data_IF_164974742587
#
_entry.id   IF_164974742587
#
_cell.length_a   1.000
_cell.length_b   1.000
_cell.length_c   1.000
_cell.angle_alpha   90.00
_cell.angle_beta   90.00
_cell.angle_gamma   90.00
#
_symmetry.space_group_name_H-M   'P 1'
#
loop_
_entity.id
_entity.type
_entity.pdbx_description
1 polymer ?
#
# COMPACT_ATOMS: atom_id res chain seq x y z
N UNK A 1 6.11 4.75 11.15
CA UNK A 1 5.90 6.41 11.42
C UNK A 1 4.88 6.63 12.06
N UNK A 2 4.45 7.53 12.89
CA UNK A 2 3.14 7.98 12.80
C UNK A 2 2.75 9.26 12.77
N UNK A 3 1.82 9.31 11.59
CA UNK A 3 0.93 10.91 11.46
C UNK A 3 -0.10 11.39 11.75
N UNK A 4 -0.45 12.16 11.76
CA UNK A 4 -1.61 12.77 12.03
C UNK A 4 -2.14 13.49 10.59
N UNK A 5 -3.48 12.50 10.14
CA UNK A 5 -4.61 13.37 8.91
C UNK A 5 -4.20 14.87 8.87
N UNK A 6 -4.96 15.09 9.76
CA UNK A 6 -5.32 16.80 10.36
C UNK A 6 -3.98 17.08 9.71
N UNK A 7 -2.60 17.26 10.51
CA UNK A 7 -2.16 18.43 10.56
C UNK A 7 -1.39 18.17 9.74
N UNK A 8 -0.62 16.74 9.09
CA UNK A 8 0.33 16.45 8.53
C UNK A 8 -0.20 15.77 6.98
N UNK A 9 -1.60 15.92 6.79
CA UNK A 9 -1.99 15.46 5.30
C UNK A 9 -1.38 15.60 4.35
N UNK A 10 -1.16 16.74 4.01
CA UNK A 10 -0.83 17.19 3.16
C UNK A 10 1.10 17.48 2.66
N UNK A 11 1.84 16.82 3.94
CA UNK A 11 3.05 16.57 3.92
C UNK A 11 3.22 15.26 3.09
N UNK A 12 4.80 15.70 2.13
CA UNK A 12 4.99 14.86 1.23
C UNK A 12 6.35 13.42 2.00
N UNK A 13 5.58 12.11 1.75
CA UNK A 13 6.78 11.44 2.64
C UNK A 13 7.52 10.92 1.05
N UNK A 14 7.46 11.32 -0.09
CA UNK A 14 8.27 10.83 -1.04
C UNK A 14 7.75 11.77 -2.28
N UNK A 15 8.50 12.36 -3.47
CA UNK A 15 8.20 12.78 -4.32
C UNK A 15 6.80 12.74 -4.99
N UNK A 16 6.22 11.54 -4.76
CA UNK A 16 4.49 11.88 -5.23
C UNK A 16 3.53 10.60 -4.14
N UNK A 17 4.22 11.40 -3.20
CA UNK A 17 3.02 10.38 -1.86
C UNK A 17 2.84 10.99 -0.63
N UNK A 18 1.88 11.91 -0.61
CA UNK A 18 1.79 12.53 0.83
C UNK A 18 0.84 11.49 2.09
N UNK A 19 1.01 12.01 3.16
CA UNK A 19 0.42 11.32 4.24
C UNK A 19 -0.89 10.80 4.17
N UNK A 20 -1.88 11.55 3.75
CA UNK A 20 -3.20 11.69 3.70
C UNK A 20 -3.46 10.41 2.74
N UNK A 21 -2.89 9.66 1.56
CA UNK A 21 -2.89 9.21 0.46
C UNK A 21 -3.22 7.80 0.99
N UNK A 22 -2.21 7.60 2.23
CA UNK A 22 -2.20 5.84 3.61
C UNK A 22 -3.22 6.38 4.65
N UNK A 23 -4.35 7.59 4.77
CA UNK A 23 -4.81 7.59 5.90
C UNK A 23 -5.83 6.46 5.64
N UNK A 24 -6.63 5.93 6.71
CA UNK A 24 -7.85 5.06 6.97
C UNK A 24 -9.06 5.44 6.08
N UNK A 25 -9.31 5.02 5.51
CA UNK A 25 -11.39 5.33 4.93
C UNK A 25 -12.04 5.47 5.99
N UNK A 26 -12.32 5.04 7.28
CA UNK A 26 -13.05 5.38 8.18
C UNK A 26 -12.86 6.76 8.85
N UNK A 27 -11.62 7.74 8.19
CA UNK A 27 -11.81 9.34 9.01
C UNK A 27 -10.71 9.03 10.30
N UNK A 28 -10.15 7.98 10.48
CA UNK A 28 -9.17 8.50 12.01
C UNK A 28 -8.27 9.25 11.39
N UNK A 29 -8.18 10.29 12.52
CA UNK A 29 -6.50 10.54 12.05
C UNK A 29 -5.21 10.32 11.85
N UNK A 30 -4.65 9.16 12.82
CA UNK A 30 -3.77 8.79 12.99
C UNK A 30 -3.39 7.85 11.60
N UNK A 31 -2.02 8.26 11.25
CA UNK A 31 -1.99 7.25 10.25
C UNK A 31 -1.06 6.94 10.49
N UNK A 32 -0.59 5.27 9.95
CA UNK A 32 0.64 4.57 10.70
C UNK A 32 1.13 4.19 8.50
N UNK A 33 2.11 4.29 8.74
CA UNK A 33 3.29 3.83 7.47
C UNK A 33 4.61 3.95 7.36
N UNK A 34 5.03 2.41 7.44
CA UNK A 34 6.51 2.31 7.08
C UNK A 34 6.92 3.01 5.97
N UNK A 35 8.25 3.92 6.09
CA UNK A 35 9.27 4.20 5.23
C UNK A 35 9.35 3.15 4.16
N UNK A 36 9.71 2.16 4.64
CA UNK A 36 9.94 1.06 3.40
C UNK A 36 8.79 1.03 2.59
N UNK A 37 7.47 0.60 3.02
CA UNK A 37 6.45 1.17 1.97
C UNK A 37 6.34 2.05 0.81
N UNK A 38 6.32 3.04 1.89
CA UNK A 38 6.78 4.21 1.27
C UNK A 38 7.70 4.36 -0.46
N UNK A 39 9.01 3.85 0.02
CA UNK A 39 9.93 3.58 -0.88
C UNK A 39 9.80 3.06 -1.70
N UNK A 40 9.18 1.55 -1.77
CA UNK A 40 8.40 0.90 -2.88
C UNK A 40 7.63 1.02 -3.62
N UNK A 41 6.58 1.98 -3.22
CA UNK A 41 5.56 2.94 -3.72
C UNK A 41 6.13 3.51 -4.89
N UNK A 42 6.96 4.31 -4.25
CA UNK A 42 7.86 5.52 -5.15
C UNK A 42 8.79 5.15 -6.09
N UNK A 43 9.32 3.45 -6.00
CA UNK A 43 9.87 2.80 -6.97
C UNK A 43 8.87 3.16 -7.95
N UNK A 44 7.85 2.14 -7.92
CA UNK A 44 6.64 1.61 -8.63
C UNK A 44 6.45 3.11 -9.38
N UNK A 45 5.90 4.19 -8.94
CA UNK A 45 5.44 5.18 -9.44
C UNK A 45 6.63 5.48 -10.40
N UNK A 46 7.84 5.65 -10.15
CA UNK A 46 8.80 6.23 -10.71
C UNK A 46 9.32 5.36 -12.35
N UNK A 47 9.31 3.80 -11.82
CA UNK A 47 9.38 3.35 -13.06
C UNK A 47 8.04 2.91 -14.43
N UNK A 48 7.32 3.18 -13.86
CA UNK A 48 6.16 3.49 -14.70
C UNK A 48 5.56 4.89 -15.24
N UNK A 49 6.58 5.50 -14.72
CA UNK A 49 6.33 6.92 -15.10
C UNK A 49 4.62 6.86 -15.19
N UNK A 50 3.68 6.89 -14.03
CA UNK A 50 2.24 6.95 -14.48
C UNK A 50 1.64 7.11 -12.58
N UNK A 51 0.44 7.67 -12.81
CA UNK A 51 -0.18 7.92 -11.40
C UNK A 51 -0.14 6.18 -10.85
N UNK A 52 -0.12 6.46 -9.52
CA UNK A 52 -0.27 5.52 -8.64
C UNK A 52 -1.39 5.71 -7.98
N UNK A 53 -2.49 5.00 -7.56
CA UNK A 53 -3.76 5.22 -7.02
C UNK A 53 -3.66 4.13 -5.43
N UNK A 54 -3.67 4.79 -4.62
CA UNK A 54 -3.79 4.24 -3.26
C UNK A 54 -5.30 3.71 -3.10
N UNK A 55 -5.87 2.59 -2.97
CA UNK A 55 -7.08 2.14 -2.78
C UNK A 55 -7.55 1.77 -1.55
N UNK A 56 -6.33 1.53 -0.64
CA UNK A 56 -6.43 0.75 0.93
C UNK A 56 -5.04 0.57 1.35
N UNK A 57 -4.65 1.50 2.23
CA UNK A 57 -3.54 1.51 3.38
C UNK A 57 -3.32 1.23 4.55
N UNK A 58 -3.51 2.57 5.47
CA UNK A 58 -3.77 2.02 6.41
C UNK A 58 -4.92 1.49 7.11
N UNK A 59 -5.49 0.60 7.91
CA UNK A 59 -6.13 0.17 8.70
C UNK A 59 -6.48 0.15 10.06
N UNK A 60 -7.23 1.15 10.70
CA UNK A 60 -7.70 0.59 11.95
C UNK A 60 -7.80 -0.94 12.44
N UNK A 61 -7.49 -1.53 13.46
CA UNK A 61 -7.82 -2.71 13.83
C UNK A 61 -9.48 -3.07 13.08
N UNK A 62 -10.50 -1.86 13.72
CA UNK A 62 -11.89 -2.12 13.72
C UNK A 62 -12.59 -1.87 12.33
N UNK A 63 -12.10 -1.15 11.97
CA UNK A 63 -12.28 -1.06 10.09
C UNK A 63 -11.78 -2.00 9.12
N UNK A 64 -10.21 -2.41 9.39
CA UNK A 64 -10.18 -3.63 8.89
C UNK A 64 -11.06 -4.89 9.45
N UNK A 65 -11.64 -5.44 10.65
CA UNK A 65 -12.52 -6.03 10.61
C UNK A 65 -14.09 -5.72 10.30
N UNK A 66 -14.44 -4.35 10.03
CA UNK A 66 -15.85 -4.12 9.15
C UNK A 66 -15.41 -4.47 7.47
N UNK A 67 -14.00 -4.39 7.16
CA UNK A 67 -14.08 -4.69 5.42
C UNK A 67 -13.63 -5.98 5.60
N UNK A 68 -13.59 -6.99 6.38
CA UNK A 68 -13.10 -8.59 6.77
C UNK A 68 -12.09 -8.58 6.22
N UNK A 69 -10.94 -7.73 6.46
CA UNK A 69 -9.56 -8.36 6.24
C UNK A 69 -9.00 -9.07 7.50
N UNK A 70 -8.40 -10.03 7.07
CA UNK A 70 -7.21 -10.57 8.12
C UNK A 70 -6.81 -10.53 9.26
N UNK A 71 -7.22 -11.29 10.25
CA UNK A 71 -6.80 -10.70 11.50
C UNK A 71 -5.07 -10.42 11.52
N UNK A 72 -5.16 -9.87 11.95
CA UNK A 72 -3.09 -9.57 12.28
C UNK A 72 -2.43 -8.96 10.62
N UNK A 73 -3.81 -8.14 9.92
CA UNK A 73 -3.06 -7.54 8.71
C UNK A 73 -2.90 -6.54 8.44
N UNK A 74 -1.33 -7.05 7.47
CA UNK A 74 -0.24 -6.16 7.14
C UNK A 74 -0.92 -4.31 7.22
N UNK A 75 -2.09 -4.28 6.55
CA UNK A 75 -2.93 -3.14 6.46
C UNK A 75 -2.68 -2.38 7.96
N UNK A 76 -3.24 -2.87 9.23
CA UNK A 76 -2.99 -2.41 10.44
C UNK A 76 -1.79 -1.90 10.93
N UNK A 77 -0.77 -2.61 10.43
CA UNK A 77 0.51 -2.09 10.82
C UNK A 77 0.82 -1.05 10.19
N UNK A 78 0.46 -0.76 9.01
CA UNK A 78 1.15 0.62 8.17
C UNK A 78 1.82 0.39 6.82
N UNK A 79 2.15 -1.23 6.82
CA UNK A 79 3.08 -1.71 6.14
C UNK A 79 2.17 -2.47 4.79
N UNK A 80 1.08 -2.20 4.70
CA UNK A 80 0.36 -2.29 3.23
C UNK A 80 -0.14 -1.33 2.81
N UNK A 81 -0.37 -1.74 0.86
CA UNK A 81 -1.18 -0.69 0.29
C UNK A 81 -1.42 -1.85 -0.67
N UNK A 82 -2.69 -1.83 -1.16
CA UNK A 82 -3.50 -2.09 -2.52
C UNK A 82 -3.46 -0.57 -3.42
N UNK A 83 -2.80 -1.15 -4.05
CA UNK A 83 -2.89 0.00 -5.52
C UNK A 83 -3.05 -0.40 -6.95
N UNK A 84 -3.34 0.44 -7.68
CA UNK A 84 -3.38 0.71 -9.21
C UNK A 84 -2.49 1.81 -9.76
N UNK A 85 -2.02 1.32 -10.94
CA UNK A 85 -1.04 1.87 -11.82
C UNK A 85 -1.63 2.53 -12.94
N UNK A 86 -1.91 4.08 -13.72
CA UNK A 86 -2.71 4.17 -14.74
C UNK A 86 -1.78 3.22 -16.00
N UNK A 87 -2.69 2.49 -16.26
CA UNK A 87 -2.63 2.32 -17.59
C UNK A 87 -1.84 0.34 -17.63
N UNK A 88 -1.41 -0.22 -16.39
CA UNK A 88 -1.10 -0.93 -16.11
C UNK A 88 -1.62 -2.12 -15.51
N UNK A 89 -1.69 -3.48 -15.78
CA UNK A 89 -2.50 -4.43 -15.43
C UNK A 89 -1.70 -4.65 -13.66
N UNK A 90 -2.41 -5.55 -12.87
CA UNK A 90 -2.43 -5.80 -11.63
C UNK A 90 -1.23 -6.93 -12.11
N UNK A 91 -1.42 -7.61 -12.61
CA UNK A 91 -0.20 -8.37 -12.76
C UNK A 91 1.23 -8.05 -13.39
N UNK A 92 1.03 -7.10 -13.93
CA UNK A 92 2.30 -6.15 -14.79
C UNK A 92 3.39 -5.50 -13.28
N UNK A 93 2.25 -4.75 -12.73
CA UNK A 93 2.55 -3.79 -11.43
C UNK A 93 3.33 -4.73 -9.99
N UNK A 94 2.64 -6.50 -10.48
CA UNK A 94 2.72 -7.51 -9.30
C UNK A 94 5.00 -7.87 -9.74
N UNK A 95 4.45 -8.30 -10.94
CA UNK A 95 5.92 -8.60 -11.60
C UNK A 95 7.12 -7.87 -11.17
N UNK A 96 7.16 -6.03 -11.20
CA UNK A 96 7.88 -4.98 -10.96
C UNK A 96 7.93 -5.35 -9.27
N UNK A 97 6.93 -5.34 -8.71
CA UNK A 97 7.03 -5.15 -7.26
C UNK A 97 8.08 -6.67 -6.90
N UNK A 98 7.70 -7.90 -7.66
CA UNK A 98 8.33 -8.69 -7.36
C UNK A 98 10.17 -8.67 -7.47
N UNK A 99 10.24 -8.12 -8.50
CA UNK A 99 11.67 -7.61 -8.40
C UNK A 99 12.47 -6.73 -7.56
N UNK A 100 11.92 -5.69 -7.20
CA UNK A 100 12.17 -5.20 -6.18
C UNK A 100 12.44 -5.62 -4.73
N UNK A 101 11.49 -6.75 -4.30
CA UNK A 101 11.56 -6.96 -3.27
C UNK A 101 11.86 -8.79 -3.27
N UNK A 102 13.02 -9.34 -4.04
CA UNK A 102 12.98 -10.72 -4.29
C UNK A 102 12.61 -11.72 -3.44
N UNK A 103 13.24 -11.52 -1.75
CA UNK A 103 13.39 -11.89 -0.64
C UNK A 103 12.55 -11.64 0.33
N UNK A 104 11.35 -10.73 0.23
CA UNK A 104 10.49 -10.35 1.03
C UNK A 104 9.67 -9.92 0.57
N UNK A 105 8.47 -9.30 1.32
CA UNK A 105 7.65 -8.61 0.63
C UNK A 105 6.41 -9.63 0.54
N UNK A 106 4.96 -9.15 0.61
CA UNK A 106 4.12 -9.59 -0.18
C UNK A 106 3.17 -8.96 -1.10
N UNK A 107 2.81 -9.69 -2.12
CA UNK A 107 2.61 -9.07 -3.66
C UNK A 107 1.18 -10.08 -3.93
N UNK A 108 0.27 -9.20 -4.07
CA UNK A 108 -0.75 -10.30 -3.93
C UNK A 108 -1.92 -9.41 -5.64
N UNK A 109 -2.60 -10.28 -6.48
CA UNK A 109 -2.75 -9.52 -7.88
C UNK A 109 -4.42 -10.54 -7.58
N UNK A 110 -5.03 -8.83 -7.69
CA UNK A 110 -6.79 -8.80 -7.30
C UNK A 110 -7.22 -8.32 -9.30
N UNK A 111 -6.71 -9.38 -10.16
CA UNK A 111 -6.98 -8.85 -11.13
C UNK A 111 -8.54 -8.29 -11.49
N UNK A 112 -9.36 -9.30 -10.78
CA UNK A 112 -11.19 -8.73 -10.92
C UNK A 112 -11.65 -7.80 -10.58
N UNK A 113 -10.98 -7.03 -9.24
CA UNK A 113 -11.80 -6.11 -8.38
C UNK A 113 -10.04 -4.78 -9.08
N UNK A 114 -9.25 -5.32 -10.11
CA UNK A 114 -7.80 -3.90 -10.74
C UNK A 114 -7.06 -3.67 -9.68
N UNK A 115 -6.38 -4.46 -8.76
CA UNK A 115 -5.62 -3.43 -8.01
C UNK A 115 -4.38 -4.95 -7.47
N UNK A 116 -3.36 -4.27 -7.53
CA UNK A 116 -2.35 -5.41 -6.64
C UNK A 116 -1.88 -5.20 -5.30
N UNK A 117 -2.09 -5.87 -4.29
CA UNK A 117 -1.85 -5.81 -2.41
C UNK A 117 -0.07 -5.89 -2.22
N UNK A 118 0.23 -4.74 -2.47
CA UNK A 118 1.92 -4.98 -1.95
C UNK A 118 2.02 -4.71 -0.44
N UNK A 119 2.66 -5.40 0.61
CA UNK A 119 3.47 -5.08 1.56
C UNK A 119 4.85 -5.58 1.69
N UNK A 120 5.58 -4.91 2.90
CA UNK A 120 6.67 -5.11 3.28
C UNK A 120 7.20 -6.08 4.90
N UNK A 121 6.28 -7.01 4.54
CA UNK A 121 7.05 -8.04 5.29
C UNK A 121 8.04 -8.82 4.96
N UNK A 122 8.74 -9.55 6.49
CA UNK A 122 10.19 -9.92 6.31
C UNK A 122 9.89 -11.36 5.30
N UNK A 123 9.00 -11.91 5.60
CA UNK A 123 9.25 -13.43 4.42
C UNK A 123 8.04 -13.05 3.06
N UNK A 124 8.73 -13.42 1.70
CA UNK A 124 7.89 -13.18 0.47
C UNK A 124 6.81 -14.55 0.41
N UNK A 125 5.92 -13.66 -0.09
CA UNK A 125 4.44 -14.58 0.13
C UNK A 125 4.07 -13.64 -1.09
N UNK A 126 3.21 -14.65 -1.90
CA UNK A 126 2.44 -14.39 -3.33
C UNK A 126 1.07 -14.93 -3.14
N UNK A 127 0.82 -14.19 -3.78
CA UNK A 127 -0.95 -15.05 -4.05
C UNK A 127 -2.02 -13.96 -5.07
N UNK A 128 -3.02 -14.46 -5.05
CA UNK A 128 -3.92 -14.05 -6.18
C UNK A 128 -5.35 -14.22 -5.48
N UNK A 129 -5.74 -12.96 -5.78
CA UNK A 129 -7.38 -13.11 -5.19
C UNK A 129 -8.80 -13.09 -5.84
#
# INVERSE_FOLDING_TARGET
NAYSKTKDGGKKLSSNFTVKEFACKDGSDAVLTAPRLVMVLQSIRSHFAAPVVIHSAYRTPQYNAKVGGAAHSQHCYGTAADISVKGQTPAAVAAYARELMPDWGGVGVYAGQGFTHIDVRDLRSDWTG
#
